data_IF_969066642403
#
_entry.id   IF_969066642403
#
_cell.length_a   1.000
_cell.length_b   1.000
_cell.length_c   1.000
_cell.angle_alpha   90.00
_cell.angle_beta   90.00
_cell.angle_gamma   90.00
#
_symmetry.space_group_name_H-M   'P 1'
#
loop_
_entity.id
_entity.type
_entity.pdbx_description
1 polymer ?
#
# COMPACT_ATOMS: atom_id res chain seq x y z
N UNK A 1 -4.53 28.71 17.52
CA UNK A 1 -4.76 28.23 16.28
C UNK A 1 -4.84 26.92 16.30
N UNK A 2 -5.34 26.45 15.55
CA UNK A 2 -5.79 24.90 15.34
C UNK A 2 -4.37 24.13 14.74
N UNK A 3 -3.83 23.22 14.96
CA UNK A 3 -3.11 22.29 14.94
C UNK A 3 -3.39 21.23 13.77
N UNK A 4 -4.32 21.63 13.22
CA UNK A 4 -4.74 20.51 12.73
C UNK A 4 -4.36 20.67 10.90
N UNK A 5 -3.96 21.50 10.26
CA UNK A 5 -2.95 21.22 9.11
C UNK A 5 -2.01 20.66 8.93
N UNK A 6 -1.08 20.41 7.89
CA UNK A 6 -0.19 19.78 7.61
C UNK A 6 0.38 18.71 8.71
N UNK A 7 -0.11 17.31 8.30
CA UNK A 7 1.00 16.42 8.10
C UNK A 7 -0.03 14.89 8.15
N UNK A 8 0.42 13.81 7.53
CA UNK A 8 0.24 13.03 7.61
C UNK A 8 1.30 12.59 9.15
N UNK A 9 1.31 12.96 10.08
CA UNK A 9 2.28 12.67 11.17
C UNK A 9 2.60 11.22 10.84
N UNK A 10 1.79 10.10 10.83
CA UNK A 10 2.01 8.88 10.54
C UNK A 10 3.01 8.05 9.98
N UNK A 11 2.65 9.10 8.42
CA UNK A 11 3.72 9.06 7.02
C UNK A 11 4.53 8.92 7.46
N UNK A 12 5.32 10.16 8.04
CA UNK A 12 6.25 11.41 7.53
C UNK A 12 7.59 10.60 9.42
N UNK A 13 6.34 10.76 10.19
CA UNK A 13 7.25 10.17 11.60
C UNK A 13 7.69 8.45 11.36
N UNK A 14 6.68 7.47 10.91
CA UNK A 14 7.04 6.09 11.12
C UNK A 14 8.24 6.06 9.90
N UNK A 15 8.81 7.07 8.93
CA UNK A 15 9.66 6.60 8.07
C UNK A 15 11.17 6.90 8.52
N UNK A 16 11.26 8.39 9.50
CA UNK A 16 12.03 8.45 9.99
C UNK A 16 12.70 7.70 10.77
N UNK A 17 11.62 7.29 12.21
CA UNK A 17 11.88 6.27 12.63
C UNK A 17 12.68 4.79 12.25
N UNK A 18 12.51 4.56 11.20
CA UNK A 18 13.14 2.98 10.87
C UNK A 18 13.67 3.46 9.45
N UNK A 19 14.64 4.44 9.63
CA UNK A 19 14.99 5.44 8.05
C UNK A 19 16.37 3.44 7.88
N UNK A 20 16.69 3.46 8.85
CA UNK A 20 18.18 2.29 9.05
C UNK A 20 17.77 1.04 8.55
N UNK A 21 16.59 0.82 8.97
CA UNK A 21 16.25 -0.85 8.80
C UNK A 21 15.62 -0.97 7.22
N UNK A 22 14.91 0.20 6.68
CA UNK A 22 14.66 0.53 5.03
C UNK A 22 15.70 0.28 4.47
N UNK A 23 16.97 0.88 5.01
CA UNK A 23 18.09 1.35 3.65
C UNK A 23 19.09 -0.12 3.99
N UNK A 24 19.02 -0.58 4.80
CA UNK A 24 19.42 -2.21 5.00
C UNK A 24 18.47 -3.31 4.41
N UNK A 25 16.89 -3.26 4.50
CA UNK A 25 16.03 -3.96 3.59
C UNK A 25 16.39 -3.74 2.12
N UNK A 26 16.58 -2.48 1.38
CA UNK A 26 17.13 -2.29 0.52
C UNK A 26 18.41 -2.45 -0.37
N UNK A 27 19.40 -3.00 0.53
CA UNK A 27 20.55 -3.02 0.26
C UNK A 27 20.91 -4.57 0.25
N UNK A 28 19.73 -5.48 1.16
CA UNK A 28 19.46 -6.88 1.06
C UNK A 28 18.17 -7.39 -0.21
N UNK A 29 17.49 -6.45 -0.66
CA UNK A 29 16.93 -6.92 -1.64
C UNK A 29 18.01 -6.49 -3.17
N UNK A 30 18.38 -5.22 -3.14
CA UNK A 30 19.27 -5.37 -4.41
C UNK A 30 20.68 -6.60 -4.34
N UNK A 31 21.15 -6.60 -3.10
CA UNK A 31 22.37 -7.71 -3.05
C UNK A 31 22.05 -9.03 -3.59
N UNK A 32 20.65 -9.77 -2.54
CA UNK A 32 19.84 -11.31 -3.39
C UNK A 32 19.46 -11.00 -4.46
N UNK A 33 18.70 -9.66 -5.16
CA UNK A 33 18.29 -9.65 -6.69
C UNK A 33 19.54 -9.69 -8.09
N UNK A 34 20.43 -9.26 -7.46
CA UNK A 34 21.57 -9.95 -7.78
C UNK A 34 22.30 -11.43 -8.15
N UNK A 35 22.33 -12.21 -6.96
CA UNK A 35 22.06 -13.42 -6.92
C UNK A 35 21.09 -14.24 -7.54
N UNK A 36 20.30 -13.46 -7.94
CA UNK A 36 18.77 -14.26 -8.34
C UNK A 36 18.42 -13.72 -10.35
N UNK A 37 19.95 -12.87 -10.99
CA UNK A 37 19.73 -12.39 -12.23
C UNK A 37 20.21 -13.90 -13.03
N UNK A 38 21.01 -14.66 -12.34
CA UNK A 38 21.67 -15.79 -13.66
C UNK A 38 19.77 -16.93 -13.44
N UNK A 39 19.31 -17.40 -12.40
CA UNK A 39 18.63 -17.81 -12.11
C UNK A 39 17.22 -17.13 -13.12
N UNK A 40 16.91 -16.05 -13.60
CA UNK A 40 15.80 -15.33 -13.86
C UNK A 40 16.43 -15.41 -15.61
N UNK A 41 17.64 -15.26 -15.96
CA UNK A 41 18.06 -15.18 -17.18
C UNK A 41 17.68 -16.88 -18.04
N UNK A 42 17.97 -17.61 -17.38
CA UNK A 42 17.77 -19.13 -17.31
C UNK A 42 16.11 -19.47 -17.51
N UNK A 43 15.50 -18.68 -16.78
CA UNK A 43 13.77 -18.74 -17.33
C UNK A 43 12.92 -18.15 -18.02
N UNK A 44 13.56 -17.08 -19.07
CA UNK A 44 12.68 -16.15 -19.65
C UNK A 44 11.93 -16.59 -20.83
N UNK A 45 12.03 -17.73 -21.14
CA UNK A 45 11.29 -18.43 -21.98
C UNK A 45 9.99 -18.73 -21.70
N UNK A 46 9.59 -18.67 -20.33
CA UNK A 46 7.91 -19.28 -19.65
C UNK A 46 7.31 -17.53 -19.49
N UNK A 47 6.03 -17.53 -20.14
CA UNK A 47 5.17 -16.88 -20.83
C UNK A 47 4.71 -15.87 -19.45
N UNK A 48 3.92 -14.92 -19.76
CA UNK A 48 3.68 -13.64 -18.82
C UNK A 48 3.71 -14.02 -17.52
N UNK A 49 4.60 -13.37 -17.17
CA UNK A 49 5.08 -13.05 -15.34
C UNK A 49 3.91 -12.38 -14.41
N UNK A 50 3.01 -12.89 -14.25
CA UNK A 50 1.94 -12.38 -13.71
C UNK A 50 2.33 -11.46 -12.40
N UNK A 51 3.54 -11.66 -12.01
CA UNK A 51 3.84 -11.14 -10.50
C UNK A 51 4.41 -9.95 -10.94
N UNK A 52 5.13 -9.77 -12.25
CA UNK A 52 5.59 -8.38 -12.64
C UNK A 52 4.94 -7.34 -12.76
N UNK A 53 3.40 -8.12 -13.49
CA UNK A 53 2.22 -7.28 -14.08
C UNK A 53 1.76 -6.34 -12.76
N UNK A 54 1.64 -7.58 -11.67
CA UNK A 54 1.27 -6.86 -10.26
C UNK A 54 1.76 -5.91 -10.16
N UNK A 55 3.66 -5.32 -10.05
CA UNK A 55 3.74 -4.39 -9.76
C UNK A 55 3.94 -3.89 -11.11
N UNK A 56 3.94 -3.94 -12.09
CA UNK A 56 3.79 -2.66 -12.69
C UNK A 56 2.80 -2.35 -12.87
N UNK A 57 1.37 -2.92 -12.35
CA UNK A 57 -0.04 -2.07 -12.29
C UNK A 57 -0.20 -1.32 -11.11
N UNK A 58 0.57 -1.36 -9.54
CA UNK A 58 0.75 -0.90 -8.46
C UNK A 58 1.83 0.03 -8.74
N UNK A 59 2.55 0.44 -9.73
CA UNK A 59 3.57 1.50 -10.38
C UNK A 59 2.76 2.65 -10.93
N UNK A 60 1.76 2.14 -11.94
CA UNK A 60 0.42 2.86 -12.89
C UNK A 60 -0.19 3.18 -12.45
N UNK A 61 -1.01 2.31 -10.95
CA UNK A 61 -2.00 2.96 -10.56
C UNK A 61 -1.79 4.24 -9.65
N UNK A 62 -0.39 3.91 -8.55
CA UNK A 62 0.01 4.98 -7.78
C UNK A 62 0.31 6.27 -8.33
N UNK A 63 1.04 6.25 -9.65
CA UNK A 63 1.89 7.53 -10.69
C UNK A 63 0.05 8.80 -10.69
N UNK A 64 -0.78 7.80 -11.50
CA UNK A 64 -2.05 8.03 -11.87
C UNK A 64 -2.77 8.58 -10.45
N UNK A 65 -3.15 7.77 -9.68
CA UNK A 65 -3.37 8.30 -8.35
C UNK A 65 -3.40 9.71 -7.96
N UNK A 66 -1.90 9.35 -7.58
CA UNK A 66 -1.02 11.02 -7.01
C UNK A 66 -1.22 12.43 -8.69
N UNK A 67 -0.91 12.30 -9.49
CA UNK A 67 -1.64 13.11 -10.71
C UNK A 67 -2.95 13.57 -10.65
N UNK A 68 -3.81 12.74 -10.53
CA UNK A 68 -5.08 12.82 -10.21
C UNK A 68 -5.70 13.91 -9.01
N UNK A 69 -4.77 13.21 -8.00
CA UNK A 69 -5.37 13.76 -6.79
C UNK A 69 -4.28 15.69 -6.24
N UNK A 70 -3.10 15.59 -7.24
CA UNK A 70 -2.90 17.17 -6.99
C UNK A 70 -3.90 17.91 -7.86
N UNK A 71 -4.17 17.50 -9.76
CA UNK A 71 -4.89 18.14 -9.90
C UNK A 71 -6.27 18.52 -9.16
N UNK A 72 -7.25 17.44 -8.69
CA UNK A 72 -8.28 17.66 -8.36
C UNK A 72 -8.54 18.51 -7.00
N UNK A 73 -7.22 18.59 -6.16
CA UNK A 73 -7.39 19.54 -5.26
C UNK A 73 -6.65 20.86 -5.40
N UNK A 74 -5.72 20.94 -6.79
CA UNK A 74 -5.45 22.83 -7.80
C UNK A 74 -7.23 23.30 -7.65
N UNK A 75 -8.32 22.30 -8.38
CA UNK A 75 -8.86 22.36 -8.28
C UNK A 75 -10.27 23.10 -7.66
N UNK A 76 -10.06 22.30 -6.64
CA UNK A 76 -10.70 23.32 -5.49
C UNK A 76 -10.53 23.81 -4.90
N UNK A 77 -9.50 24.29 -4.67
CA UNK A 77 -8.56 25.75 -4.37
C UNK A 77 -9.16 26.71 -5.04
N UNK A 78 -9.06 26.57 -6.68
CA UNK A 78 -10.06 27.56 -7.18
C UNK A 78 -11.00 28.04 -7.63
N UNK A 79 -11.63 27.08 -7.15
CA UNK A 79 -13.20 27.39 -6.68
C UNK A 79 -13.44 27.89 -5.72
N UNK A 80 -12.71 27.12 -4.26
CA UNK A 80 -13.20 27.47 -3.00
C UNK A 80 -12.00 28.11 -2.17
N UNK A 81 -11.19 29.36 -2.80
CA UNK A 81 -10.24 29.67 -2.37
C UNK A 81 -10.68 30.15 -0.90
N UNK A 82 -11.75 30.75 -0.25
CA UNK A 82 -11.83 31.65 0.80
C UNK A 82 -12.13 30.16 2.12
N UNK A 83 -11.87 28.93 1.53
CA UNK A 83 -12.27 27.98 2.34
C UNK A 83 -11.31 28.05 3.37
N UNK A 84 -11.92 27.38 4.74
CA UNK A 84 -11.16 27.33 6.07
C UNK A 84 -9.92 26.78 5.87
N UNK A 85 -10.08 25.30 5.35
CA UNK A 85 -8.13 24.88 5.39
C UNK A 85 -7.51 25.54 4.73
N UNK A 86 -7.59 26.96 4.13
CA UNK A 86 -6.32 27.42 2.68
C UNK A 86 -6.23 28.60 3.13
N UNK A 87 -4.65 29.33 3.38
CA UNK A 87 -4.31 30.45 3.58
C UNK A 87 -4.94 31.73 3.39
N UNK A 88 -5.79 31.42 2.23
CA UNK A 88 -5.94 33.15 1.96
C UNK A 88 -7.49 33.11 2.10
N UNK A 89 -8.30 31.90 2.66
CA UNK A 89 -8.90 32.65 4.26
C UNK A 89 -9.02 33.52 5.12
N UNK A 90 -7.82 33.36 5.27
CA UNK A 90 -7.29 34.73 6.58
C UNK A 90 -6.95 35.99 6.31
N UNK A 91 -6.97 36.26 4.14
CA UNK A 91 -6.97 37.71 3.87
C UNK A 91 -7.99 38.04 3.64
N UNK A 92 -8.60 39.56 4.15
CA UNK A 92 -9.57 40.65 4.12
C UNK A 92 -9.68 41.17 2.43
N UNK A 93 -9.91 41.61 1.60
CA UNK A 93 -10.38 41.81 0.60
C UNK A 93 -10.84 43.46 0.87
N UNK A 94 -11.11 43.37 1.85
CA UNK A 94 -11.78 45.08 1.54
C UNK A 94 -10.98 45.98 1.63
N UNK A 95 -11.03 46.90 1.80
CA UNK A 95 -9.95 48.63 1.89
C UNK A 95 -9.06 48.13 0.91
N UNK A 96 -9.03 47.32 0.31
CA UNK A 96 -7.47 46.92 -0.44
C UNK A 96 -7.15 46.87 -2.47
N UNK A 97 -6.58 47.88 -2.58
CA UNK A 97 -6.29 47.58 -4.38
C UNK A 97 -6.40 46.23 -5.06
N UNK A 98 -6.94 46.37 -5.77
CA UNK A 98 -7.38 44.98 -6.92
C UNK A 98 -6.25 44.31 -6.97
N UNK A 99 -5.22 44.71 -7.64
CA UNK A 99 -4.01 44.54 -8.09
C UNK A 99 -3.33 43.50 -6.52
N UNK A 100 -3.42 44.15 -5.91
CA UNK A 100 -2.62 43.56 -4.74
C UNK A 100 -3.41 42.22 -3.97
N UNK A 101 -4.81 42.53 -4.05
CA UNK A 101 -5.79 40.88 -3.73
C UNK A 101 -5.60 40.29 -4.67
N UNK A 102 -4.87 40.49 -5.89
CA UNK A 102 -4.68 39.84 -7.22
C UNK A 102 -3.48 38.88 -7.08
N UNK A 103 -2.29 39.49 -6.25
CA UNK A 103 -1.06 39.35 -6.04
C UNK A 103 -1.15 38.34 -4.72
N UNK A 104 -1.80 38.54 -3.42
CA UNK A 104 -2.18 37.50 -2.40
C UNK A 104 -2.93 36.60 -2.54
N UNK A 105 -3.60 36.23 -3.76
CA UNK A 105 -4.58 35.10 -4.38
C UNK A 105 -3.18 34.76 -5.21
N UNK A 106 -2.66 34.96 -5.98
CA UNK A 106 -1.88 34.26 -6.98
C UNK A 106 -0.61 33.25 -6.08
N UNK A 107 -0.10 34.40 -4.83
CA UNK A 107 0.61 33.59 -4.08
C UNK A 107 0.49 32.69 -3.21
N UNK A 108 -0.66 32.67 -2.66
CA UNK A 108 -1.22 31.75 -1.78
C UNK A 108 -2.00 30.58 -2.85
N UNK A 109 -1.70 30.50 -4.21
CA UNK A 109 -2.32 29.32 -4.95
C UNK A 109 -0.99 28.39 -5.03
N UNK A 110 0.35 29.64 -5.28
CA UNK A 110 1.26 28.90 -5.69
C UNK A 110 1.63 28.22 -4.25
N UNK A 111 1.53 28.93 -3.25
CA UNK A 111 1.80 28.20 -2.00
C UNK A 111 0.72 26.94 -1.78
N UNK A 112 0.03 27.10 -1.98
CA UNK A 112 -0.74 26.00 -1.64
C UNK A 112 -1.16 24.82 -2.69
N UNK A 113 -0.72 25.29 -4.57
CA UNK A 113 -0.65 23.74 -4.94
C UNK A 113 1.23 23.46 -4.56
N UNK A 114 2.14 24.03 -4.32
CA UNK A 114 3.38 23.24 -3.88
C UNK A 114 3.32 22.77 -2.80
N UNK A 115 2.81 22.95 -1.55
CA UNK A 115 2.65 22.59 0.06
C UNK A 115 1.65 21.29 -0.20
N UNK A 116 0.42 20.81 -0.68
CA UNK A 116 0.04 20.13 -1.15
C UNK A 116 0.50 18.98 -1.85
N UNK A 117 0.51 19.22 -2.64
CA UNK A 117 1.60 18.22 -4.14
C UNK A 117 2.80 17.86 -3.53
N UNK A 118 3.82 18.55 -2.64
CA UNK A 118 4.73 17.88 -1.57
C UNK A 118 4.12 16.88 -0.98
N UNK A 119 2.94 17.29 0.15
CA UNK A 119 2.59 16.35 1.23
C UNK A 119 1.63 14.88 0.26
N UNK A 120 0.86 15.45 -0.64
CA UNK A 120 0.14 14.52 -1.35
C UNK A 120 1.25 13.20 -2.03
N UNK A 121 2.35 13.82 -3.26
CA UNK A 121 3.39 13.14 -3.55
C UNK A 121 4.11 12.06 -2.32
N UNK A 122 4.42 12.91 -1.54
CA UNK A 122 4.79 12.12 -0.13
C UNK A 122 4.51 10.94 0.42
N UNK A 123 3.24 11.25 0.64
CA UNK A 123 1.77 9.99 0.97
C UNK A 123 2.08 8.95 -0.09
N UNK A 124 1.80 9.04 -1.31
CA UNK A 124 1.36 8.27 -2.55
C UNK A 124 3.30 7.50 -2.61
N UNK A 125 4.28 8.27 -2.72
CA UNK A 125 5.34 7.36 -2.89
C UNK A 125 5.61 6.41 -1.43
N UNK A 126 5.44 6.42 -0.08
CA UNK A 126 5.77 6.01 0.67
C UNK A 126 4.13 4.73 0.58
N UNK A 127 3.09 5.32 0.33
CA UNK A 127 1.96 3.96 0.46
C UNK A 127 2.82 3.52 -0.92
N UNK A 128 3.43 3.52 -1.95
CA UNK A 128 4.17 2.67 -3.15
C UNK A 128 5.49 1.75 -2.31
N UNK A 129 6.38 2.34 -1.23
CA UNK A 129 7.25 1.65 -0.91
C UNK A 129 7.11 0.13 -0.30
N UNK A 130 5.98 0.02 0.42
CA UNK A 130 5.16 -1.23 1.23
C UNK A 130 4.79 -1.97 -0.14
N UNK A 131 4.20 -1.95 -0.97
CA UNK A 131 3.78 -3.08 -1.95
C UNK A 131 5.18 -3.18 -3.24
N UNK A 132 5.69 -2.57 -3.24
CA UNK A 132 6.50 -2.89 -3.84
C UNK A 132 7.81 -3.65 -3.07
N UNK A 133 7.81 -3.74 -1.98
CA UNK A 133 8.95 -4.53 -1.00
C UNK A 133 7.82 -5.75 -1.12
N UNK A 134 7.25 -5.89 -0.97
CA UNK A 134 5.64 -7.17 -1.05
C UNK A 134 5.84 -7.81 -2.42
N UNK A 135 5.94 -6.81 -3.46
CA UNK A 135 5.47 -7.51 -4.92
C UNK A 135 7.12 -8.22 -4.71
N UNK A 136 8.49 -7.76 -4.72
CA UNK A 136 10.03 -7.87 -4.83
C UNK A 136 10.39 -9.59 -4.01
N UNK A 137 9.42 -9.26 -3.24
CA UNK A 137 8.79 -10.99 -2.29
C UNK A 137 8.53 -11.97 -3.35
N UNK A 138 7.09 -11.81 -3.50
CA UNK A 138 6.50 -12.57 -4.55
C UNK A 138 7.19 -12.83 -6.42
N UNK A 139 8.05 -11.76 -6.47
CA UNK A 139 8.70 -11.96 -8.03
C UNK A 139 10.17 -12.88 -7.73
N UNK A 140 10.40 -12.60 -6.31
CA UNK A 140 11.89 -13.42 -5.92
C UNK A 140 11.22 -14.96 -5.37
N UNK A 141 10.29 -14.83 -4.80
CA UNK A 141 9.70 -16.89 -4.90
C UNK A 141 9.19 -17.52 -5.99
N UNK A 142 8.75 -16.65 -6.89
CA UNK A 142 8.16 -17.63 -8.11
C UNK A 142 9.93 -17.45 -8.88
N UNK A 143 10.58 -17.13 -8.71
CA UNK A 143 11.90 -16.89 -9.58
C UNK A 143 12.65 -18.11 -8.79
N UNK A 144 12.55 -18.31 -7.21
CA UNK A 144 13.60 -19.83 -6.53
C UNK A 144 12.36 -20.48 -6.90
N UNK A 145 11.30 -20.55 -7.25
CA UNK A 145 10.16 -21.76 -7.49
C UNK A 145 10.68 -22.24 -8.43
N UNK A 146 10.81 -21.51 -9.88
CA UNK A 146 11.35 -21.77 -11.20
C UNK A 146 13.05 -22.17 -11.33
N UNK A 147 13.60 -22.08 -10.56
CA UNK A 147 14.91 -21.89 -10.44
C UNK A 147 14.87 -23.84 -10.58
N UNK A 148 16.48 -24.14 -11.74
CA UNK A 148 17.11 -24.93 -11.96
C UNK A 148 18.17 -25.24 -11.11
N UNK A 149 18.55 -24.58 -10.46
CA UNK A 149 19.67 -24.62 -9.63
C UNK A 149 19.68 -25.37 -8.84
N UNK A 150 20.88 -26.21 -8.18
CA UNK A 150 21.05 -27.22 -6.78
C UNK A 150 19.54 -26.86 -5.61
N UNK A 151 19.46 -28.42 -5.12
CA UNK A 151 18.29 -28.64 -3.86
C UNK A 151 19.03 -27.32 -2.64
N UNK A 152 20.23 -27.57 -2.64
CA UNK A 152 20.96 -26.95 -1.56
C UNK A 152 20.79 -25.11 -1.72
N UNK A 153 21.14 -24.81 -2.33
CA UNK A 153 21.42 -23.33 -3.14
C UNK A 153 19.39 -22.98 -3.04
N UNK A 154 18.85 -23.74 -3.13
CA UNK A 154 17.40 -23.24 -3.21
C UNK A 154 16.52 -23.15 -1.86
N UNK A 155 17.74 -23.67 -0.95
CA UNK A 155 17.15 -23.83 0.35
C UNK A 155 17.68 -22.85 0.85
N UNK A 156 18.81 -22.09 0.74
CA UNK A 156 19.68 -20.64 0.86
C UNK A 156 19.19 -19.63 0.65
N UNK A 157 18.21 -19.76 -0.07
CA UNK A 157 17.58 -18.85 -1.48
C UNK A 157 16.16 -18.69 -0.28
N UNK A 158 15.70 -19.35 -0.07
CA UNK A 158 14.50 -19.15 0.82
C UNK A 158 14.89 -18.87 2.25
N UNK A 159 15.64 -19.34 2.68
CA UNK A 159 16.07 -18.71 3.80
C UNK A 159 16.62 -17.06 3.61
N UNK A 160 17.10 -16.62 2.58
CA UNK A 160 17.40 -15.19 2.46
C UNK A 160 16.13 -14.75 2.42
N UNK A 161 14.92 -15.26 1.84
CA UNK A 161 13.68 -15.09 1.16
C UNK A 161 13.08 -14.53 2.48
N UNK A 162 13.25 -15.32 3.75
CA UNK A 162 12.36 -15.52 5.07
C UNK A 162 13.41 -14.12 6.00
N UNK A 163 15.01 -14.12 5.86
CA UNK A 163 15.50 -13.08 6.48
C UNK A 163 14.88 -11.61 6.22
N UNK A 164 14.56 -11.57 4.69
CA UNK A 164 14.31 -10.06 4.06
C UNK A 164 12.84 -9.67 4.36
N UNK A 165 11.74 -10.80 4.48
CA UNK A 165 10.93 -11.05 5.08
C UNK A 165 10.40 -10.55 6.50
N UNK A 166 11.62 -10.69 7.30
CA UNK A 166 11.39 -10.56 8.63
C UNK A 166 12.17 -9.29 8.74
N UNK A 167 12.93 -8.44 7.91
CA UNK A 167 13.16 -7.36 8.19
C UNK A 167 12.18 -6.66 7.52
N UNK A 168 11.55 -6.17 6.48
CA UNK A 168 10.30 -6.20 5.99
C UNK A 168 9.38 -5.72 7.10
N UNK A 169 9.11 -6.49 7.77
CA UNK A 169 8.34 -6.70 8.92
C UNK A 169 8.67 -5.90 9.86
N UNK A 170 10.09 -5.58 10.57
CA UNK A 170 10.67 -4.96 11.53
C UNK A 170 10.85 -3.22 10.94
N UNK A 171 10.66 -3.25 9.31
CA UNK A 171 10.33 -1.52 8.89
C UNK A 171 9.30 -1.08 9.60
N UNK A 172 8.20 -1.79 9.78
CA UNK A 172 7.02 -0.60 10.24
C UNK A 172 6.82 -0.87 12.02
N UNK A 173 6.32 0.21 12.56
CA UNK A 173 5.87 -0.06 13.88
C UNK A 173 4.45 -1.12 13.83
N UNK A 174 4.92 -2.15 15.00
CA UNK A 174 3.41 -2.70 14.84
C UNK A 174 2.08 -2.14 14.90
N UNK A 175 1.80 -1.81 15.27
CA UNK A 175 0.58 -0.41 14.99
C UNK A 175 0.20 -0.39 13.71
N UNK A 176 0.97 0.08 13.15
CA UNK A 176 1.21 1.17 11.74
C UNK A 176 0.20 0.75 11.04
N UNK A 177 0.41 -0.85 10.40
CA UNK A 177 -0.52 -1.68 9.34
C UNK A 177 -2.15 -1.75 10.20
N UNK A 178 -2.28 -1.99 11.21
CA UNK A 178 -3.61 -1.97 11.60
C UNK A 178 -4.17 -0.66 12.13
N UNK A 179 -3.50 0.42 11.93
CA UNK A 179 -4.18 1.69 12.20
C UNK A 179 -4.22 2.40 10.66
N UNK A 180 -3.18 2.02 9.87
CA UNK A 180 -3.71 2.02 8.26
C UNK A 180 -4.90 1.46 7.91
N UNK A 181 -5.44 0.34 8.41
CA UNK A 181 -6.30 -0.45 7.91
C UNK A 181 -7.61 0.24 8.45
N UNK A 182 -7.41 0.60 9.54
CA UNK A 182 -8.70 1.39 10.12
C UNK A 182 -9.04 3.09 9.83
N UNK A 183 -8.44 3.67 8.96
CA UNK A 183 -8.28 4.88 8.57
C UNK A 183 -8.67 4.38 7.06
N UNK A 184 -8.24 3.01 6.32
CA UNK A 184 -8.71 3.17 4.91
C UNK A 184 -10.30 2.51 4.90
N UNK A 185 -10.93 1.72 6.08
CA UNK A 185 -12.02 1.88 5.94
C UNK A 185 -13.19 2.36 6.35
N UNK A 186 -12.69 3.30 7.73
CA UNK A 186 -13.19 4.80 8.12
C UNK A 186 -13.35 5.74 7.11
N UNK A 187 -12.32 6.08 6.19
CA UNK A 187 -12.18 7.01 5.19
C UNK A 187 -13.13 6.80 3.89
N UNK A 188 -13.12 4.94 3.27
CA UNK A 188 -14.50 4.59 2.62
C UNK A 188 -15.71 4.75 2.77
N UNK A 189 -16.04 4.16 3.82
CA UNK A 189 -16.91 4.18 4.79
C UNK A 189 -17.35 5.99 4.79
N UNK A 190 -16.86 6.74 5.24
CA UNK A 190 -17.37 8.52 5.32
C UNK A 190 -17.35 8.62 3.95
N UNK A 191 -16.36 8.90 2.91
CA UNK A 191 -16.83 9.01 1.90
C UNK A 191 -17.79 8.84 0.73
N UNK A 192 -17.53 6.91 1.13
CA UNK A 192 -19.24 6.71 0.30
C UNK A 192 -20.59 7.15 1.17
N UNK A 193 -20.43 7.53 2.24
CA UNK A 193 -21.43 8.09 3.22
C UNK A 193 -21.64 10.02 2.62
N UNK A 194 -20.58 10.16 2.49
CA UNK A 194 -20.86 11.72 1.70
C UNK A 194 -21.25 11.54 0.20
N UNK A 195 -20.94 10.82 -0.56
CA UNK A 195 -21.24 10.31 -1.97
C UNK A 195 -22.66 10.20 -2.28
N UNK A 196 -23.43 9.28 -1.50
CA UNK A 196 -24.61 9.13 -1.35
C UNK A 196 -25.40 10.01 -0.83
N UNK A 197 -25.11 10.69 0.32
CA UNK A 197 -26.29 11.73 1.21
C UNK A 197 -26.14 13.21 0.58
N UNK A 198 -24.54 13.55 0.27
CA UNK A 198 -24.52 14.76 -0.11
C UNK A 198 -23.97 15.27 -1.28
N UNK A 199 -24.27 14.42 -2.27
CA UNK A 199 -24.03 14.28 -3.68
C UNK A 199 -24.91 16.03 -4.50
N UNK A 200 -26.00 16.04 -4.24
CA UNK A 200 -26.06 17.34 -4.28
C UNK A 200 -25.56 18.62 -4.04
N UNK A 201 -25.32 18.58 -2.84
CA UNK A 201 -25.09 19.55 -1.86
C UNK A 201 -23.30 20.12 -2.18
N UNK A 202 -22.66 19.48 -2.48
CA UNK A 202 -20.99 19.47 -2.79
C UNK A 202 -20.73 19.52 -4.19
N UNK A 203 -19.59 20.69 -4.63
CA UNK A 203 -19.40 20.92 -6.06
C UNK A 203 -18.53 20.37 -6.68
N UNK A 204 -19.05 20.21 -8.48
CA UNK A 204 -18.16 19.08 -8.76
C UNK A 204 -17.07 18.73 -8.95
N UNK A 205 -15.74 19.30 -8.07
CA UNK A 205 -14.70 19.20 -7.68
C UNK A 205 -15.01 18.27 -6.92
N UNK A 206 -15.15 18.64 -5.69
CA UNK A 206 -15.39 17.77 -4.71
C UNK A 206 -16.41 16.48 -4.65
N UNK A 207 -17.09 16.07 -5.17
CA UNK A 207 -17.96 15.13 -5.83
C UNK A 207 -16.35 14.18 -6.40
N UNK A 208 -15.35 14.56 -7.60
CA UNK A 208 -14.63 14.01 -8.25
C UNK A 208 -13.07 13.79 -7.00
N UNK A 209 -13.23 14.25 -5.93
CA UNK A 209 -12.44 14.09 -5.08
C UNK A 209 -12.83 13.04 -4.04
N UNK A 210 -14.17 12.47 -3.78
CA UNK A 210 -14.69 12.07 -2.93
C UNK A 210 -14.76 10.57 -3.61
N UNK A 211 -15.34 10.33 -5.36
CA UNK A 211 -14.90 9.50 -5.79
C UNK A 211 -13.72 8.98 -6.05
N UNK A 212 -12.49 9.97 -6.17
CA UNK A 212 -11.21 9.88 -6.35
C UNK A 212 -10.68 8.61 -4.75
N UNK A 213 -10.74 9.20 -3.68
CA UNK A 213 -10.25 9.19 -2.27
C UNK A 213 -11.39 7.67 -2.25
N UNK A 214 -12.23 7.13 -2.63
CA UNK A 214 -12.91 5.92 -2.42
C UNK A 214 -12.59 5.00 -3.44
N UNK A 215 -12.14 5.26 -4.72
CA UNK A 215 -11.37 4.30 -5.14
C UNK A 215 -10.18 3.72 -4.80
N UNK A 216 -9.47 4.83 -4.54
CA UNK A 216 -8.04 4.54 -3.90
C UNK A 216 -7.92 4.26 -2.90
N UNK A 217 -9.10 4.43 -1.74
CA UNK A 217 -8.38 3.61 -0.11
C UNK A 217 -9.00 2.41 -0.42
N UNK A 218 -10.05 1.94 -1.26
CA UNK A 218 -10.64 0.48 -1.96
C UNK A 218 -9.46 -0.24 -2.18
N UNK A 219 -8.80 0.35 -3.59
CA UNK A 219 -7.69 -0.12 -4.25
C UNK A 219 -6.76 -0.26 -3.73
N UNK A 220 -6.57 0.49 -2.62
CA UNK A 220 -4.75 0.46 -1.94
C UNK A 220 -5.25 -0.73 -0.59
N UNK A 221 -6.31 -0.62 -0.38
CA UNK A 221 -6.86 -1.88 1.05
C UNK A 221 -6.70 -3.30 0.46
N UNK A 222 -7.21 -3.66 -0.91
CA UNK A 222 -6.96 -4.57 -1.93
C UNK A 222 -5.99 -4.92 -1.93
N UNK A 223 -4.90 -4.56 -2.53
CA UNK A 223 -3.92 -4.89 -2.89
C UNK A 223 -2.61 -4.75 -1.96
N UNK A 224 -2.78 -4.27 -0.67
CA UNK A 224 -1.54 -4.72 0.31
C UNK A 224 -2.81 -6.17 0.96
N UNK A 225 -3.68 -6.39 1.31
CA UNK A 225 -4.62 -7.25 2.12
C UNK A 225 -3.92 -8.34 0.92
N UNK A 226 -4.45 -8.17 -0.61
CA UNK A 226 -3.75 -9.43 -1.43
C UNK A 226 -2.48 -9.83 -1.63
N UNK A 227 -2.00 -8.99 -1.97
CA UNK A 227 -0.45 -9.34 -1.65
C UNK A 227 0.69 -9.57 -0.73
N UNK A 228 -0.24 -9.32 0.39
CA UNK A 228 0.01 -10.14 1.92
C UNK A 228 -0.05 -11.52 1.85
N UNK A 229 -1.43 -11.49 1.56
CA UNK A 229 -2.15 -12.97 1.69
C UNK A 229 -0.98 -13.74 0.89
N UNK A 230 -1.02 -13.59 -0.52
CA UNK A 230 -0.02 -14.19 -1.91
C UNK A 230 1.44 -14.75 -1.10
N UNK A 231 1.98 -13.64 -0.15
CA UNK A 231 3.15 -13.61 0.13
C UNK A 231 3.23 -15.34 1.13
N UNK A 232 1.95 -15.00 1.95
CA UNK A 232 2.14 -16.35 2.98
C UNK A 232 1.50 -17.65 2.15
N UNK A 233 0.98 -17.23 1.13
CA UNK A 233 0.41 -18.96 -0.08
C UNK A 233 1.62 -19.15 -0.42
N UNK A 234 2.62 -18.05 -1.17
CA UNK A 234 3.89 -18.64 -2.30
C UNK A 234 4.44 -18.81 -1.12
N UNK A 235 5.03 -18.72 0.05
CA UNK A 235 5.92 -18.64 1.12
C UNK A 235 5.61 -20.66 1.29
N UNK A 236 4.30 -21.22 1.66
CA UNK A 236 4.24 -22.13 1.57
C UNK A 236 3.82 -23.09 0.70
N UNK A 237 3.68 -22.86 -0.46
CA UNK A 237 3.88 -23.43 -1.60
C UNK A 237 4.99 -24.25 -2.28
N UNK A 238 5.99 -23.19 -2.20
CA UNK A 238 7.69 -23.19 -2.21
C UNK A 238 7.82 -23.80 -1.15
N UNK A 239 7.80 -23.87 0.55
CA UNK A 239 8.30 -24.43 1.14
C UNK A 239 7.91 -26.54 0.61
N UNK A 240 6.59 -26.54 0.47
CA UNK A 240 6.07 -27.71 0.24
C UNK A 240 6.83 -28.31 -1.70
N UNK A 241 6.97 -27.30 -2.23
CA UNK A 241 7.82 -28.11 -3.57
C UNK A 241 9.20 -28.35 -2.96
N UNK A 242 9.82 -27.72 -2.37
CA UNK A 242 11.07 -28.15 -1.42
C UNK A 242 11.17 -29.42 -1.06
N UNK A 243 9.86 -29.71 0.01
CA UNK A 243 10.12 -30.52 0.69
C UNK A 243 9.41 -31.98 -0.32
N UNK A 244 9.07 -31.70 -1.49
CA UNK A 244 8.79 -32.82 -2.28
C UNK A 244 10.03 -33.28 -3.17
N UNK A 245 11.22 -32.21 -3.29
CA UNK A 245 11.79 -32.62 -4.25
C UNK A 245 13.59 -32.74 -3.51
N UNK A 246 13.11 -32.73 -1.98
CA UNK A 246 14.22 -33.62 -1.24
C UNK A 246 13.54 -35.08 -0.60
N UNK A 247 12.49 -35.40 -1.22
CA UNK A 247 12.51 -36.73 -0.92
C UNK A 247 12.57 -37.44 -2.56
N UNK A 248 12.79 -36.88 -3.49
CA UNK A 248 13.18 -37.36 -5.38
C UNK A 248 14.46 -36.98 -5.67
N UNK A 249 15.15 -37.99 -6.00
CA UNK A 249 16.38 -37.68 -6.43
C UNK A 249 17.59 -38.71 -6.55
N UNK A 250 18.45 -38.53 -6.96
CA UNK A 250 19.84 -39.75 -6.61
C UNK A 250 20.50 -38.82 -5.81
N UNK A 251 20.21 -39.26 -4.64
CA UNK A 251 21.01 -39.36 -3.14
C UNK A 251 21.61 -39.75 -2.49
N UNK A 252 22.45 -39.74 -2.00
CA UNK A 252 23.05 -41.23 -0.58
C UNK A 252 21.90 -40.89 0.37
N UNK A 253 21.77 -42.11 0.74
CA UNK A 253 20.71 -42.24 1.89
C UNK A 253 21.20 -40.90 3.21
N UNK A 254 22.09 -40.63 3.51
CA UNK A 254 22.43 -39.40 4.20
C UNK A 254 22.28 -38.67 3.67
N UNK A 255 22.62 -37.94 2.89
CA UNK A 255 22.66 -36.19 2.10
C UNK A 255 20.70 -36.76 2.00
N UNK A 256 19.85 -37.89 1.95
CA UNK A 256 18.63 -37.26 1.36
C UNK A 256 17.83 -37.29 3.13
N UNK A 257 18.62 -37.93 3.87
CA UNK A 257 18.20 -37.38 5.23
C UNK A 257 18.39 -35.92 5.28
N UNK A 258 19.20 -35.33 5.26
CA UNK A 258 19.71 -34.45 5.94
C UNK A 258 18.86 -32.93 5.21
N UNK A 259 18.58 -33.22 3.55
CA UNK A 259 17.35 -32.63 2.98
C UNK A 259 16.39 -32.32 3.50
N UNK A 260 15.84 -34.07 4.46
CA UNK A 260 14.50 -33.71 4.38
C UNK A 260 14.32 -33.59 5.56
N UNK A 261 15.60 -33.45 6.67
CA UNK A 261 15.74 -32.39 7.86
C UNK A 261 15.51 -31.51 7.77
N UNK A 262 16.01 -30.52 6.99
CA UNK A 262 16.04 -29.45 6.60
C UNK A 262 14.94 -28.63 6.09
N UNK A 263 14.62 -29.20 4.69
CA UNK A 263 12.55 -29.62 4.44
C UNK A 263 11.91 -29.25 5.52
N UNK A 264 11.50 -30.02 6.42
CA UNK A 264 10.79 -29.61 7.48
C UNK A 264 11.10 -28.59 8.65
N UNK A 265 12.64 -28.59 8.68
CA UNK A 265 12.90 -27.32 9.49
C UNK A 265 12.20 -25.76 9.03
N UNK A 266 11.78 -25.82 7.49
CA UNK A 266 11.29 -24.35 6.94
C UNK A 266 9.82 -24.39 7.03
N UNK A 267 9.75 -22.85 7.98
CA UNK A 267 8.23 -22.26 7.82
C UNK A 267 8.03 -21.50 7.08
N UNK A 268 6.66 -21.56 6.67
CA UNK A 268 5.85 -20.49 5.83
C UNK A 268 5.94 -19.14 6.69
N UNK A 269 6.31 -18.23 5.58
CA UNK A 269 6.39 -16.76 6.16
C UNK A 269 5.72 -15.84 5.40
N UNK A 270 5.12 -14.87 5.96
CA UNK A 270 4.14 -13.62 5.46
C UNK A 270 4.47 -11.99 6.24
N UNK A 271 3.54 -11.38 6.02
CA UNK A 271 3.35 -9.65 6.26
C UNK A 271 2.95 -9.97 7.70
N UNK A 272 3.38 -9.36 8.55
CA UNK A 272 2.61 -9.56 9.55
C UNK A 272 1.83 -7.90 10.37
N UNK A 273 0.94 -7.93 11.20
CA UNK A 273 -0.11 -7.18 10.95
C UNK A 273 -0.75 -7.07 12.55
N UNK A 274 -0.19 -6.17 13.22
CA UNK A 274 -0.31 -6.31 14.55
C UNK A 274 0.17 -7.67 15.63
N UNK A 275 -0.52 -8.40 16.04
CA UNK A 275 -0.29 -9.50 16.62
C UNK A 275 -0.80 -10.30 15.64
N UNK A 276 -1.19 -10.60 14.74
CA UNK A 276 -1.02 -11.65 13.57
C UNK A 276 0.27 -11.25 12.84
N UNK A 277 0.73 -12.81 13.20
CA UNK A 277 1.96 -13.20 12.59
C UNK A 277 2.09 -13.27 11.23
N UNK A 278 1.41 -13.80 10.04
CA UNK A 278 1.13 -13.69 8.84
C UNK A 278 -0.16 -13.13 8.58
N UNK A 279 -0.36 -12.47 7.50
CA UNK A 279 -1.70 -11.86 6.89
C UNK A 279 -2.20 -13.23 5.92
N UNK A 280 -3.35 -13.79 6.13
CA UNK A 280 -3.98 -14.71 5.04
C UNK A 280 -5.02 -13.53 4.05
N UNK A 281 -5.73 -14.37 2.95
CA UNK A 281 -6.98 -14.10 2.69
C UNK A 281 -7.62 -13.88 2.90
N UNK A 282 -7.79 -14.92 4.34
CA UNK A 282 -9.59 -14.14 4.69
C UNK A 282 -9.13 -13.16 5.35
N UNK A 283 -7.93 -12.88 6.11
CA UNK A 283 -7.85 -10.95 6.23
C UNK A 283 -8.50 -9.81 5.43
N UNK A 284 -8.43 -10.39 3.76
CA UNK A 284 -9.20 -9.63 3.03
C UNK A 284 -10.95 -9.63 2.80
N UNK A 285 -11.11 -10.50 3.39
CA UNK A 285 -12.67 -11.19 3.11
C UNK A 285 -13.04 -9.93 4.14
N UNK A 286 -12.56 -10.42 5.66
CA UNK A 286 -12.82 -9.81 6.73
C UNK A 286 -12.94 -8.20 6.78
N UNK A 287 -11.69 -8.03 6.18
CA UNK A 287 -11.84 -6.46 6.01
C UNK A 287 -13.39 -5.94 4.95
N UNK A 288 -13.20 -6.26 3.83
CA UNK A 288 -14.07 -5.92 3.19
C UNK A 288 -15.79 -6.12 3.54
N UNK A 289 -15.79 -7.01 4.16
CA UNK A 289 -17.11 -7.53 5.24
C UNK A 289 -17.14 -6.03 6.34
N UNK A 290 -16.40 -6.11 7.38
CA UNK A 290 -16.32 -5.09 8.53
C UNK A 290 -16.57 -3.91 7.60
N UNK A 291 -16.36 -2.88 6.69
CA UNK A 291 -16.39 -2.11 5.69
C UNK A 291 -17.94 -1.89 5.43
N UNK A 292 -18.17 -2.93 4.55
CA UNK A 292 -19.36 -2.77 4.02
C UNK A 292 -20.67 -3.18 5.53
N UNK A 293 -20.72 -3.84 6.32
CA UNK A 293 -20.90 -3.70 7.26
C UNK A 293 -21.48 -2.38 7.76
N UNK A 294 -20.27 -1.49 8.62
CA UNK A 294 -20.11 -0.50 8.73
C UNK A 294 -20.91 0.25 8.49
N UNK A 295 -20.30 0.56 6.65
CA UNK A 295 -20.95 1.61 5.90
C UNK A 295 -22.63 1.21 5.72
N UNK A 296 -23.23 0.34 5.91
CA UNK A 296 -24.72 0.40 6.17
C UNK A 296 -25.52 0.23 7.39
N UNK A 297 -24.70 0.37 8.38
CA UNK A 297 -24.92 0.74 10.01
C UNK A 297 -24.91 2.43 9.65
N UNK A 298 -24.14 3.08 9.35
CA UNK A 298 -23.86 4.34 8.49
C UNK A 298 -25.38 4.72 8.39
N UNK A 299 -25.72 4.19 7.11
CA UNK A 299 -26.01 4.57 6.53
C UNK A 299 -27.88 4.40 7.24
N UNK A 300 -27.85 3.87 7.96
CA UNK A 300 -29.56 3.10 8.57
C UNK A 300 -29.60 4.04 9.54
N UNK A 301 -27.72 4.05 10.24
CA UNK A 301 -28.54 5.30 11.61
C UNK A 301 -28.51 6.64 11.09
N UNK A 302 -28.10 6.97 10.30
CA UNK A 302 -28.45 8.50 9.64
C UNK A 302 -29.25 8.32 7.86
N UNK A 303 -30.55 8.26 8.30
CA UNK A 303 -31.66 8.27 7.11
C UNK A 303 -31.51 9.59 6.56
N UNK A 304 -31.87 9.50 5.26
CA UNK A 304 -32.49 10.94 4.90
C UNK A 304 -33.88 11.11 5.36
N UNK A 305 -33.83 12.31 6.13
CA UNK A 305 -35.35 13.16 6.30
C UNK A 305 -36.21 12.77 4.48
N UNK A 306 -37.09 12.18 4.65
CA UNK A 306 -37.76 12.29 3.28
C UNK A 306 -38.37 10.74 2.94
N UNK A 307 -38.33 9.86 3.56
CA UNK A 307 -38.55 8.31 3.21
C UNK A 307 -39.65 7.87 4.20
N UNK A 308 -40.23 8.87 5.15
CA UNK A 308 -41.63 8.79 5.81
C UNK A 308 -42.57 9.98 5.37
N UNK A 309 -42.53 9.81 4.26
CA UNK A 309 -43.61 11.26 3.38
C UNK A 309 -43.77 10.63 1.96
N UNK A 310 -44.39 9.32 1.67
CA UNK A 310 -45.23 9.11 0.59
C UNK A 310 -46.37 7.91 1.04
#
# INVERSE_FOLDING_TARGET
MPSTYYLNFEAMLGIYLRRNEMVTLFRWMVGFDKELIPARLKNSGDGPNLDATVANLIIKTTVWTNIAFNFVVALIYIVKPTAPQYFYSSWTEVDKPRWMNTAVYLFSLVFEFYTKTVDISSYFLLQMWFPLSVAYLLFSMSTVRKSTRSLPDRFAWYRCLYLINLLHNKCYPGTMLPAKYVFMGGTIIGVGFMMLRFYAEISFPEQMMTLLMFCTFSSTAFFYLHISGKVFKNSGNLREKLSSLAGVGVWSTRERKLLKREAKSLQSFGVRVGSIRATSYIALNAFFSTVTSGFTTVLVTFPVDGADGV
#
